data_IF_647542607749
#
_entry.id   IF_647542607749
#
_cell.length_a   1.000
_cell.length_b   1.000
_cell.length_c   1.000
_cell.angle_alpha   90.00
_cell.angle_beta   90.00
_cell.angle_gamma   90.00
#
_symmetry.space_group_name_H-M   'P 1'
#
loop_
_entity.id
_entity.type
_entity.pdbx_description
1 polymer ?
#
# COMPACT_ATOMS: atom_id res chain seq x y z
N UNK A 1 -1.56 13.05 7.62
CA UNK A 1 -2.96 14.46 7.28
C UNK A 1 -3.85 14.30 6.28
N UNK A 2 -4.94 14.43 6.53
CA UNK A 2 -6.27 13.83 5.80
C UNK A 2 -6.35 14.95 5.05
N UNK A 3 -6.28 15.24 3.39
CA UNK A 3 -6.87 16.47 2.79
C UNK A 3 -7.75 16.30 1.52
N UNK A 4 -8.67 16.86 1.54
CA UNK A 4 -9.30 16.31 0.38
C UNK A 4 -8.96 17.37 -0.95
N UNK A 5 -8.42 16.66 -2.15
CA UNK A 5 -7.85 17.22 -2.57
C UNK A 5 -8.85 17.15 -4.06
N UNK A 6 -9.81 16.94 -4.71
CA UNK A 6 -10.84 16.95 -5.21
C UNK A 6 -12.36 16.04 -4.59
N UNK A 7 -13.41 16.44 -5.01
CA UNK A 7 -14.44 15.82 -5.16
C UNK A 7 -14.72 14.41 -4.70
N UNK A 8 -14.45 13.65 -3.26
CA UNK A 8 -14.44 12.33 -2.99
C UNK A 8 -13.12 11.81 -3.38
N UNK A 9 -12.17 12.85 -3.38
CA UNK A 9 -10.97 12.19 -3.36
C UNK A 9 -10.06 13.13 -2.66
N UNK A 10 -9.25 12.03 -2.04
CA UNK A 10 -8.31 12.51 -0.54
C UNK A 10 -7.10 11.71 -0.03
N UNK A 11 -6.03 13.06 0.03
CA UNK A 11 -4.86 12.55 0.08
C UNK A 11 -4.64 12.45 1.76
N UNK A 12 -4.08 11.02 1.86
CA UNK A 12 -3.16 10.38 3.21
C UNK A 12 -1.88 10.64 3.27
N UNK A 13 -1.07 11.43 4.05
CA UNK A 13 0.06 11.35 4.37
C UNK A 13 0.58 10.67 5.12
N UNK A 14 0.97 8.88 4.73
CA UNK A 14 1.51 8.39 5.55
C UNK A 14 3.22 8.32 6.13
N UNK A 15 3.83 8.13 7.13
CA UNK A 15 5.01 8.91 7.77
C UNK A 15 5.79 7.55 7.43
N UNK A 16 7.12 7.94 7.24
CA UNK A 16 8.07 6.26 7.09
C UNK A 16 9.12 6.95 7.81
N UNK A 17 9.31 7.14 9.25
CA UNK A 17 10.34 7.44 10.47
C UNK A 17 11.33 6.80 10.21
N UNK A 18 12.28 7.22 10.19
CA UNK A 18 13.53 6.82 9.61
C UNK A 18 14.23 6.31 8.45
N UNK A 19 13.41 6.63 7.30
CA UNK A 19 13.62 6.47 5.80
C UNK A 19 13.51 7.87 5.63
N UNK A 20 14.54 7.78 4.32
CA UNK A 20 14.96 9.46 3.85
C UNK A 20 13.63 9.86 2.65
N UNK A 21 12.60 8.78 2.35
CA UNK A 21 11.84 9.54 1.57
C UNK A 21 10.90 10.18 2.69
N UNK A 22 10.66 9.97 3.84
CA UNK A 22 10.01 10.83 4.92
C UNK A 22 8.24 10.00 5.10
N UNK A 23 7.80 10.04 3.98
CA UNK A 23 6.31 9.86 3.85
C UNK A 23 6.12 9.79 2.26
N UNK A 24 4.51 9.10 2.30
CA UNK A 24 4.23 8.73 1.02
C UNK A 24 2.90 9.47 0.75
N UNK A 25 1.96 9.40 -0.63
CA UNK A 25 0.85 9.74 -0.21
C UNK A 25 -0.08 8.03 -0.25
N UNK A 26 -1.16 8.21 0.20
CA UNK A 26 -2.34 7.22 0.06
C UNK A 26 -3.22 7.78 -0.39
N UNK A 27 -4.07 7.36 -1.26
CA UNK A 27 -5.33 8.03 -1.89
C UNK A 27 -6.50 7.00 -1.54
N UNK A 28 -7.61 7.97 -0.84
CA UNK A 28 -8.79 7.25 -0.85
C UNK A 28 -9.61 8.07 -1.85
N UNK A 29 -10.22 7.30 -2.86
CA UNK A 29 -11.43 7.36 -3.67
C UNK A 29 -12.76 6.69 -3.03
N UNK A 30 -13.77 7.77 -2.83
CA UNK A 30 -14.89 7.65 -2.52
C UNK A 30 -16.02 7.20 -3.62
N UNK A 31 -16.53 6.34 -3.61
CA UNK A 31 -17.37 6.10 -4.32
C UNK A 31 -18.98 5.87 -3.78
N UNK A 32 -19.89 5.55 -4.62
CA UNK A 32 -21.34 5.81 -4.07
C UNK A 32 -21.45 4.06 -3.33
N UNK A 33 -21.01 3.20 -4.11
CA UNK A 33 -21.16 1.66 -3.60
C UNK A 33 -19.64 1.17 -3.03
N UNK A 34 -18.55 1.64 -3.28
CA UNK A 34 -17.40 1.65 -2.97
C UNK A 34 -16.80 2.18 -3.00
N UNK A 35 -15.91 2.53 -1.89
CA UNK A 35 -14.18 2.62 -2.19
C UNK A 35 -13.47 2.39 -2.48
N UNK A 36 -12.38 3.71 -2.87
CA UNK A 36 -10.97 2.66 -3.41
C UNK A 36 -9.86 3.34 -2.78
N UNK A 37 -8.63 2.49 -2.34
CA UNK A 37 -7.75 2.86 -1.53
C UNK A 37 -6.78 2.99 -2.94
N UNK A 38 -5.99 3.13 -2.85
CA UNK A 38 -4.62 3.33 -3.99
C UNK A 38 -3.24 3.85 -2.87
N UNK A 39 -2.41 2.65 -2.88
CA UNK A 39 -1.15 2.28 -1.94
C UNK A 39 -1.68 2.31 -0.37
N UNK A 40 -0.93 2.37 0.05
CA UNK A 40 -1.23 1.42 1.61
C UNK A 40 0.00 1.89 2.69
N UNK A 41 1.14 2.23 2.24
CA UNK A 41 2.37 2.56 3.17
C UNK A 41 3.05 1.08 3.26
N UNK A 42 3.66 1.11 4.33
CA UNK A 42 4.64 0.09 4.85
C UNK A 42 4.31 -0.89 5.88
N UNK A 43 4.84 -2.12 5.71
CA UNK A 43 4.24 -2.75 6.85
C UNK A 43 5.08 -2.20 8.58
N UNK A 44 4.45 -1.49 8.91
CA UNK A 44 4.91 -1.21 9.90
C UNK A 44 3.93 0.11 11.12
N UNK A 45 3.51 0.08 12.65
CA UNK A 45 2.66 0.01 13.47
C UNK A 45 1.97 1.65 13.26
N UNK A 46 3.54 2.38 12.72
CA UNK A 46 2.94 3.95 12.80
C UNK A 46 2.10 4.34 11.38
N UNK A 47 2.35 3.35 9.84
CA UNK A 47 1.62 3.56 9.01
C UNK A 47 0.37 3.31 9.12
N UNK A 48 0.44 2.18 9.79
CA UNK A 48 -1.32 1.60 10.38
C UNK A 48 -2.01 2.54 11.28
N UNK A 49 -0.90 3.47 11.95
CA UNK A 49 -1.96 3.92 13.21
C UNK A 49 -2.37 5.41 12.14
N UNK A 50 -1.66 6.02 11.50
CA UNK A 50 -1.94 6.91 10.55
C UNK A 50 -2.85 6.78 9.52
N UNK A 51 -3.00 5.29 8.88
CA UNK A 51 -3.67 5.17 7.67
C UNK A 51 -5.46 4.97 8.66
N UNK A 52 -5.72 3.94 9.87
CA UNK A 52 -6.95 3.54 10.50
C UNK A 52 -7.28 5.35 10.95
N UNK A 53 -6.73 6.07 11.78
CA UNK A 53 -6.99 7.65 12.17
C UNK A 53 -7.50 8.27 10.82
N UNK A 54 -6.89 8.15 9.28
CA UNK A 54 -7.24 8.67 8.39
C UNK A 54 -8.50 8.05 7.90
N UNK A 55 -8.31 6.90 7.88
CA UNK A 55 -9.97 6.09 7.08
C UNK A 55 -11.35 6.41 8.24
N UNK A 56 -10.31 6.17 9.43
CA UNK A 56 -12.12 6.63 10.30
C UNK A 56 -12.28 8.11 10.18
N UNK A 57 -11.35 9.23 10.33
CA UNK A 57 -11.40 10.76 9.76
C UNK A 57 -12.70 10.81 8.34
N UNK A 58 -12.40 9.85 7.48
CA UNK A 58 -13.42 9.68 6.31
C UNK A 58 -14.42 8.92 6.05
N UNK A 59 -14.62 8.02 7.43
CA UNK A 59 -15.62 7.37 7.77
C UNK A 59 -15.29 5.84 6.61
N UNK A 60 -14.34 5.81 6.11
CA UNK A 60 -14.52 4.11 5.33
C UNK A 60 -14.70 2.84 5.87
N UNK A 61 -15.68 2.50 5.09
CA UNK A 61 -16.04 1.31 5.46
C UNK A 61 -15.38 -0.09 4.56
N UNK A 62 -14.23 -0.69 5.35
CA UNK A 62 -13.44 -1.50 4.78
C UNK A 62 -14.19 -2.82 4.11
N UNK A 63 -15.10 -3.41 4.63
CA UNK A 63 -16.17 -4.21 4.24
C UNK A 63 -16.85 -3.37 2.63
N UNK A 64 -16.68 -2.47 2.45
CA UNK A 64 -17.07 -1.78 1.14
C UNK A 64 -15.87 -1.12 0.25
N UNK A 65 -14.82 -1.88 0.73
CA UNK A 65 -13.36 -0.93 0.09
C UNK A 65 -12.25 -2.21 -0.69
N UNK A 66 -11.93 -1.54 -2.01
CA UNK A 66 -10.81 -2.29 -2.87
C UNK A 66 -9.63 -1.55 -2.56
N UNK A 67 -8.78 -2.45 -3.71
CA UNK A 67 -7.17 -1.68 -2.99
C UNK A 67 -6.94 -1.33 -4.45
N UNK A 68 -6.18 -0.31 -4.88
CA UNK A 68 -5.86 -0.58 -6.03
C UNK A 68 -4.07 -0.27 -5.89
N UNK A 69 -2.78 -1.59 -6.27
CA UNK A 69 -0.95 -1.43 -5.79
C UNK A 69 -1.23 -0.64 -6.85
N UNK A 70 -0.51 0.50 -7.02
CA UNK A 70 0.68 0.67 -8.10
C UNK A 70 1.87 0.15 -8.33
N UNK A 71 2.54 -0.33 -7.95
CA UNK A 71 3.38 -1.54 -8.21
C UNK A 71 4.07 -1.90 -6.80
N UNK A 72 5.15 -2.81 -7.25
CA UNK A 72 6.22 -3.86 -6.19
C UNK A 72 6.88 -2.85 -5.59
N UNK A 73 6.67 -2.23 -4.45
CA UNK A 73 7.71 -1.92 -3.42
C UNK A 73 7.06 -1.70 -1.73
N UNK A 74 7.90 -2.00 -0.77
CA UNK A 74 6.89 -2.14 0.52
C UNK A 74 6.18 -1.04 1.19
N UNK A 75 6.64 -0.10 0.50
CA UNK A 75 5.66 0.92 0.51
C UNK A 75 4.50 0.93 -0.14
N UNK A 76 3.83 0.41 -0.94
CA UNK A 76 2.34 0.91 -1.83
C UNK A 76 1.72 -0.28 -1.32
N UNK A 77 2.03 -1.42 -0.59
CA UNK A 77 1.47 -2.98 -1.01
C UNK A 77 1.17 -3.14 0.76
N UNK A 78 2.37 -2.73 1.59
CA UNK A 78 2.69 -3.24 3.29
C UNK A 78 1.41 -3.57 3.89
N UNK A 79 0.40 -2.74 4.41
CA UNK A 79 -0.38 -2.98 5.21
C UNK A 79 -1.50 -3.38 4.49
N UNK A 80 -1.76 -3.72 2.83
CA UNK A 80 -3.04 -4.13 2.27
C UNK A 80 -3.75 -5.64 2.70
N UNK A 81 -2.56 -6.48 3.10
CA UNK A 81 -2.82 -7.33 3.92
C UNK A 81 -3.93 -7.60 5.14
N UNK A 82 -3.46 -6.73 6.05
CA UNK A 82 -3.95 -6.16 7.22
C UNK A 82 -5.48 -5.24 7.05
N UNK A 83 -5.50 -4.59 5.99
CA UNK A 83 -6.77 -4.16 5.95
C UNK A 83 -7.88 -4.03 5.01
N UNK A 84 -7.01 -5.22 4.10
CA UNK A 84 -8.21 -5.99 3.43
C UNK A 84 -9.24 -7.47 4.19
N UNK A 85 -10.32 -7.16 3.22
CA UNK A 85 -11.33 -8.14 4.33
C UNK A 85 -11.44 -9.18 3.29
N UNK A 86 -12.33 -10.44 3.58
CA UNK A 86 -12.97 -11.29 2.97
C UNK A 86 -13.50 -10.53 1.92
N UNK A 87 -14.60 -9.41 1.56
CA UNK A 87 -15.18 -8.53 0.23
C UNK A 87 -14.71 -7.75 -0.48
N UNK A 88 -13.28 -7.59 0.19
CA UNK A 88 -12.04 -6.68 -0.60
C UNK A 88 -12.07 -7.11 -1.99
N UNK A 89 -11.54 -6.35 -3.17
CA UNK A 89 -10.97 -6.72 -4.41
C UNK A 89 -9.30 -6.11 -4.17
N UNK A 90 -8.31 -6.81 -4.48
CA UNK A 90 -6.70 -6.11 -4.34
C UNK A 90 -6.46 -5.96 -5.81
N UNK A 91 -6.52 -4.95 -6.48
CA UNK A 91 -6.07 -4.73 -8.04
C UNK A 91 -4.76 -4.84 -8.01
N UNK A 92 -4.14 -5.42 -8.65
CA UNK A 92 -2.47 -5.34 -8.73
C UNK A 92 -2.12 -5.56 -10.23
N UNK A 93 -1.16 -5.13 -10.71
CA UNK A 93 -0.42 -5.26 -12.09
C UNK A 93 -0.19 -6.59 -12.06
N UNK A 94 -0.41 -7.33 -13.22
CA UNK A 94 0.57 -9.07 -13.47
C UNK A 94 1.93 -8.96 -13.48
N UNK A 95 2.81 -8.33 -14.24
CA UNK A 95 4.09 -8.70 -13.47
C UNK A 95 4.60 -8.49 -12.31
N UNK A 96 4.23 -7.34 -11.09
CA UNK A 96 4.41 -7.37 -9.83
C UNK A 96 3.88 -8.05 -9.48
N UNK A 97 2.26 -8.85 -9.84
CA UNK A 97 1.82 -9.95 -8.46
C UNK A 97 2.05 -11.33 -8.66
N UNK A 98 2.50 -11.76 -10.21
CA UNK A 98 3.53 -13.03 -10.60
C UNK A 98 5.03 -13.04 -8.96
N UNK A 99 5.32 -11.80 -9.31
CA UNK A 99 6.56 -11.73 -8.31
C UNK A 99 6.15 -11.84 -6.44
N UNK A 100 5.02 -11.77 -6.42
CA UNK A 100 4.53 -11.81 -5.05
C UNK A 100 4.41 -13.19 -4.68
N UNK A 101 3.76 -14.13 -5.78
CA UNK A 101 3.33 -15.56 -5.52
C UNK A 101 4.59 -16.77 -6.31
N UNK A 102 5.89 -15.91 -6.54
CA UNK A 102 7.16 -16.51 -7.16
C UNK A 102 8.08 -17.50 -5.73
N UNK A 103 7.72 -18.29 -6.11
CA UNK A 103 8.32 -19.89 -4.21
C UNK A 103 9.50 -19.92 -4.28
N UNK A 104 10.55 -18.90 -5.54
CA UNK A 104 12.40 -19.47 -5.05
C UNK A 104 12.19 -18.02 -4.10
N UNK A 105 11.30 -17.03 -3.87
CA UNK A 105 11.83 -16.13 -3.09
C UNK A 105 12.30 -14.81 -3.73
N UNK A 106 13.29 -14.36 -3.04
CA UNK A 106 14.29 -13.37 -3.65
C UNK A 106 15.65 -13.41 -4.10
N UNK A 107 15.71 -15.20 -3.86
CA UNK A 107 16.66 -15.95 -4.16
C UNK A 107 17.62 -15.72 -5.46
N UNK A 108 17.29 -15.18 -6.58
CA UNK A 108 17.38 -14.61 -8.04
C UNK A 108 17.74 -13.40 -7.86
N UNK A 109 16.75 -12.78 -6.96
CA UNK A 109 17.32 -11.05 -6.78
C UNK A 109 18.76 -11.00 -6.05
N UNK A 110 18.74 -12.01 -5.21
CA UNK A 110 19.96 -11.53 -3.93
C UNK A 110 21.53 -12.35 -4.90
N UNK A 111 21.28 -13.51 -6.22
CA UNK A 111 22.02 -14.11 -6.65
C UNK A 111 22.66 -13.38 -7.57
N UNK A 112 21.93 -12.50 -8.42
CA UNK A 112 21.95 -11.00 -9.28
C UNK A 112 22.80 -10.39 -8.55
N UNK A 113 21.93 -9.83 -7.57
CA UNK A 113 23.29 -8.66 -6.28
C UNK A 113 24.59 -9.18 -6.83
N UNK A 114 24.75 -10.26 -5.91
CA UNK A 114 25.84 -10.66 -6.33
C UNK A 114 27.22 -10.67 -7.11
N UNK A 115 26.01 -11.16 -8.20
CA UNK A 115 27.07 -11.06 -9.51
C UNK A 115 27.53 -9.77 -9.72
N UNK A 116 26.58 -8.44 -9.38
CA UNK A 116 27.00 -7.04 -10.01
C UNK A 116 27.67 -6.21 -8.49
N UNK A 117 28.28 -7.32 -7.67
CA UNK A 117 29.39 -6.96 -6.62
C UNK A 117 28.45 -6.25 -5.06
N UNK A 118 27.20 -7.07 -5.06
CA UNK A 118 26.69 -6.07 -3.41
C UNK A 118 27.23 -7.50 -2.53
N UNK A 119 27.23 -7.32 -1.49
CA UNK A 119 28.18 -8.10 -0.55
C UNK A 119 27.16 -9.27 -0.27
N UNK A 120 27.28 -10.20 0.45
CA UNK A 120 26.56 -11.66 0.78
C UNK A 120 26.18 -11.08 2.11
#
# INVERSE_FOLDING_TARGET
MVEEIAANLYRLEIPLPGNPLKSINSYVIKGSARNLIVDTGMNRKVCMEVMREGLGKLAVDLSATDFFVTHLHADHFGLVAELATDTSKVYFNKPDAEHIFYTDGWNDMISFAGLNGFPE
#
